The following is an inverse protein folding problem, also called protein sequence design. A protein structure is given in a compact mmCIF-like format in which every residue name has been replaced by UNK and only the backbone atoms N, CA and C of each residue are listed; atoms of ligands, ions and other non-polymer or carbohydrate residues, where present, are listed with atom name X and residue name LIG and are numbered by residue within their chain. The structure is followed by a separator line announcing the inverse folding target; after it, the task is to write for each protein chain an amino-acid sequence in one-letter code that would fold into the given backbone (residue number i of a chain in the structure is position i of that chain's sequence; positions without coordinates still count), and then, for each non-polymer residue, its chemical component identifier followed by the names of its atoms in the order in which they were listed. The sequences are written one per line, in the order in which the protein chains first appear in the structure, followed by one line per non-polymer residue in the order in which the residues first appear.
data_IF_210135256051
#
_entry.id   IF_210135256051
#
_cell.length_a   1.000
_cell.length_b   1.000
_cell.length_c   1.000
_cell.angle_alpha   90.00
_cell.angle_beta   90.00
_cell.angle_gamma   90.00
#
_symmetry.space_group_name_H-M   'P 1'
#
loop_
_entity.id
_entity.type
_entity.pdbx_description
1 polymer ?
#
# COMPACT_ATOMS: atom_id res chain seq x y z
N UNK A 1 2.96 -7.38 3.38
CA UNK A 1 1.95 -8.22 2.67
C UNK A 1 2.50 -8.59 1.36
N UNK A 2 2.23 -9.91 1.04
CA UNK A 2 2.28 -10.38 -0.38
C UNK A 2 1.09 -11.02 -1.11
N UNK A 3 1.04 -10.55 -2.32
CA UNK A 3 -0.13 -11.29 -3.14
C UNK A 3 -1.18 -11.53 -2.02
N UNK A 4 -1.85 -9.91 -1.44
CA UNK A 4 -3.05 -9.50 -0.89
C UNK A 4 -3.78 -8.59 -1.62
N UNK A 5 -4.60 -8.94 -2.40
CA UNK A 5 -5.64 -7.79 -2.93
C UNK A 5 -6.69 -7.10 -1.91
N UNK A 6 -6.42 -5.63 -1.59
CA UNK A 6 -6.94 -4.91 -0.43
C UNK A 6 -7.67 -3.53 -1.14
N UNK A 7 -9.01 -2.85 -0.24
CA UNK A 7 -9.73 -1.79 -1.20
C UNK A 7 -8.53 -0.81 -0.48
N UNK A 8 -8.34 -0.76 1.08
CA UNK A 8 -7.70 0.31 1.80
C UNK A 8 -6.74 -0.77 2.82
N UNK A 9 -5.43 0.27 2.83
CA UNK A 9 -4.70 -0.35 3.38
C UNK A 9 -4.07 1.27 4.72
N UNK A 10 -4.36 1.06 6.21
CA UNK A 10 -3.99 2.12 6.60
C UNK A 10 -2.99 1.49 7.83
N UNK A 11 -2.15 2.11 7.58
CA UNK A 11 -1.13 2.42 8.72
C UNK A 11 0.05 3.45 9.18
N UNK A 12 0.90 3.38 10.57
CA UNK A 12 1.79 4.49 10.04
C UNK A 12 3.08 4.12 9.16
N UNK A 13 3.76 2.89 8.97
CA UNK A 13 4.43 2.70 7.83
C UNK A 13 4.17 1.51 7.66
N UNK A 14 3.62 1.86 5.82
CA UNK A 14 2.97 0.77 4.69
C UNK A 14 3.88 0.74 3.82
N UNK A 15 4.26 -1.19 4.27
CA UNK A 15 5.18 -1.19 2.91
C UNK A 15 4.12 -2.92 1.68
N UNK A 16 4.26 -2.18 0.92
CA UNK A 16 3.27 -3.01 -0.41
C UNK A 16 4.46 -3.78 -1.10
N UNK A 17 4.33 -5.57 -0.38
CA UNK A 17 5.27 -6.31 -2.15
C UNK A 17 4.73 -5.93 -3.07
N UNK A 18 5.49 -7.03 -4.21
CA UNK A 18 4.77 -7.21 -5.38
C UNK A 18 3.89 -8.12 -5.72
N UNK A 19 2.97 -8.05 -6.87
CA UNK A 19 1.77 -9.00 -6.36
C UNK A 19 0.63 -8.25 -6.07
N UNK A 20 0.45 -7.35 -4.95
CA UNK A 20 -0.22 -6.68 -4.09
C UNK A 20 -0.88 -5.68 -5.29
N UNK A 21 -2.55 -5.33 -4.89
CA UNK A 21 -3.20 -4.81 -5.47
C UNK A 21 -3.50 -3.92 -4.46
N UNK A 22 -3.61 -2.70 -4.61
CA UNK A 22 -4.29 -1.69 -3.48
C UNK A 22 -5.10 -0.52 -4.03
N UNK A 23 -6.03 -0.53 -3.58
CA UNK A 23 -7.06 0.78 -4.12
C UNK A 23 -6.59 1.80 -3.09
N UNK A 24 -6.15 2.21 -2.39
CA UNK A 24 -6.34 3.28 -1.04
C UNK A 24 -5.30 2.93 -0.04
N UNK A 25 -4.13 3.66 -0.41
CA UNK A 25 -3.04 3.48 0.73
C UNK A 25 -3.11 4.39 2.09
N UNK A 26 -3.69 4.27 3.01
CA UNK A 26 -3.40 5.46 3.92
C UNK A 26 -2.45 5.85 4.84
N UNK A 27 -1.30 6.21 5.44
CA UNK A 27 -0.42 6.44 5.96
C UNK A 27 0.23 7.80 6.66
N UNK A 28 0.86 7.56 7.79
CA UNK A 28 1.18 8.61 8.39
C UNK A 28 2.55 8.80 8.59
N UNK A 29 3.18 8.33 8.41
CA UNK A 29 4.75 8.23 8.52
C UNK A 29 5.78 7.57 7.51
N UNK A 30 5.72 6.77 6.29
CA UNK A 30 6.15 6.19 5.40
C UNK A 30 5.05 5.67 4.60
N UNK A 31 5.74 5.08 3.45
CA UNK A 31 4.95 4.21 2.20
C UNK A 31 6.25 3.85 1.68
N UNK A 32 6.46 2.70 1.65
CA UNK A 32 7.14 1.88 0.40
C UNK A 32 6.57 0.39 -0.35
N UNK A 33 6.22 0.93 -1.51
CA UNK A 33 5.89 0.52 -2.45
C UNK A 33 7.03 -0.23 -3.38
N UNK A 34 7.13 -1.40 -3.29
CA UNK A 34 8.09 -2.58 -3.81
C UNK A 34 7.89 -3.56 -4.44
N UNK A 35 8.76 -3.26 -5.99
CA UNK A 35 8.41 -4.59 -7.37
C UNK A 35 6.89 -4.06 -7.67
N UNK A 36 6.24 -5.25 -8.41
CA UNK A 36 5.14 -4.57 -8.97
C UNK A 36 3.67 -4.22 -8.37
N UNK A 37 3.57 -4.08 -7.28
CA UNK A 37 2.76 -3.49 -6.56
C UNK A 37 1.75 -2.36 -7.40
N UNK A 38 0.82 -2.49 -7.42
CA UNK A 38 -0.58 -1.81 -8.45
C UNK A 38 -1.17 -1.23 -6.94
N UNK A 39 -0.74 -0.13 -6.95
CA UNK A 39 -1.69 1.25 -5.35
C UNK A 39 -2.14 2.48 -6.75
N UNK A 40 -3.73 2.31 -6.64
CA UNK A 40 -4.55 3.50 -7.23
C UNK A 40 -4.46 4.59 -6.73
N UNK A 41 -4.34 4.49 -5.46
CA UNK A 41 -4.39 5.97 -4.68
C UNK A 41 -3.36 5.95 -3.48
N UNK A 42 -2.75 6.54 -2.67
CA UNK A 42 -1.88 6.65 -1.76
C UNK A 42 -2.55 7.88 -0.91
N UNK A 43 -2.54 8.05 0.11
CA UNK A 43 -2.71 9.45 1.04
C UNK A 43 -2.24 9.53 2.41
N UNK A 44 -1.16 10.90 2.40
CA UNK A 44 -0.41 10.60 3.62
C UNK A 44 -1.67 11.58 4.69
N UNK A 45 -1.51 10.71 6.06
CA UNK A 45 -2.59 11.69 6.66
C UNK A 45 -2.09 11.87 8.47
#
# INVERSE_FOLDING_TARGET
LEHTIAEVVRGNNVTIGPGCEISVVEYHTSFNQKGNAVVKEHKQI
#
